data_IF_165526082075
#
_entry.id   IF_165526082075
#
_cell.length_a   1.000
_cell.length_b   1.000
_cell.length_c   1.000
_cell.angle_alpha   90.00
_cell.angle_beta   90.00
_cell.angle_gamma   90.00
#
_symmetry.space_group_name_H-M   'P 1'
#
loop_
_entity.id
_entity.type
_entity.pdbx_description
1 polymer ?
#
# COMPACT_ATOMS: atom_id res chain seq x y z
N UNK A 1 -0.03 -12.34 -3.13
CA UNK A 1 -0.66 -11.20 -2.16
C UNK A 1 -1.64 -11.60 -1.45
N UNK A 2 -1.97 -11.37 -0.45
CA UNK A 2 -3.11 -11.67 0.55
C UNK A 2 -3.51 -10.62 1.13
N UNK A 3 -5.11 -10.70 1.62
CA UNK A 3 -5.13 -9.91 2.11
C UNK A 3 -5.04 -9.56 3.82
N UNK A 4 -4.87 -7.97 4.43
CA UNK A 4 -3.95 -8.47 5.65
C UNK A 4 -5.23 -7.57 6.25
N UNK A 5 -4.72 -7.58 8.07
CA UNK A 5 -5.73 -6.95 8.59
C UNK A 5 -6.37 -5.88 8.53
N UNK A 6 -7.61 -5.65 8.19
CA UNK A 6 -8.26 -4.32 8.09
C UNK A 6 -9.25 -3.49 9.37
N UNK A 7 -9.49 -2.23 9.31
CA UNK A 7 -10.53 -1.86 9.80
C UNK A 7 -11.70 -2.25 8.81
N UNK A 8 -12.94 -1.99 9.17
CA UNK A 8 -14.33 -2.06 9.06
C UNK A 8 -14.53 -0.84 7.45
N UNK A 9 -14.93 -1.16 6.54
CA UNK A 9 -14.80 -0.40 4.88
C UNK A 9 -13.83 -0.26 4.50
N UNK A 10 -11.80 -0.83 5.23
CA UNK A 10 -10.80 -0.87 4.57
C UNK A 10 -10.73 -1.98 3.84
N UNK A 11 -9.69 -1.74 3.05
CA UNK A 11 -8.81 -2.67 2.44
C UNK A 11 -7.66 -2.54 2.56
N UNK A 12 -6.69 -3.69 2.97
CA UNK A 12 -5.18 -3.35 3.09
C UNK A 12 -4.86 -5.31 2.31
N UNK A 13 -3.70 -4.98 1.53
CA UNK A 13 -3.02 -6.11 0.67
C UNK A 13 -1.54 -6.20 1.65
N UNK A 14 -1.63 -7.60 1.05
CA UNK A 14 0.32 -7.22 1.64
C UNK A 14 0.66 -8.64 0.69
N UNK A 15 1.98 -8.20 0.15
CA UNK A 15 2.90 -9.22 -0.54
C UNK A 15 3.19 -10.24 0.41
N UNK A 16 3.26 -11.92 -0.08
CA UNK A 16 3.62 -12.55 0.77
C UNK A 16 4.03 -13.92 -0.38
N UNK A 17 5.15 -14.29 0.37
CA UNK A 17 5.82 -15.50 -0.31
C UNK A 17 5.40 -16.64 -0.09
N UNK A 18 4.91 -17.81 -0.50
CA UNK A 18 5.26 -19.16 0.24
C UNK A 18 6.22 -19.80 0.59
N UNK A 19 6.33 -20.64 1.35
CA UNK A 19 7.63 -21.08 2.53
C UNK A 19 8.29 -21.99 1.25
N UNK A 20 8.10 -22.52 0.14
CA UNK A 20 8.49 -23.42 -0.92
C UNK A 20 9.06 -22.61 -1.74
N UNK A 21 8.47 -21.23 -2.46
CA UNK A 21 9.12 -20.46 -3.54
C UNK A 21 8.39 -21.01 -4.13
N UNK A 22 8.17 -21.97 -4.26
CA UNK A 22 7.47 -22.25 -6.27
C UNK A 22 5.92 -22.01 -6.60
N UNK A 23 5.87 -20.81 -6.42
CA UNK A 23 4.54 -20.21 -6.93
C UNK A 23 4.96 -19.73 -8.24
N UNK A 24 4.25 -19.53 -9.38
CA UNK A 24 4.18 -18.88 -10.49
C UNK A 24 3.98 -17.45 -10.65
N UNK A 25 3.70 -17.09 -9.35
CA UNK A 25 3.56 -15.04 -9.27
C UNK A 25 4.67 -14.99 -8.57
N UNK A 26 5.44 -14.41 -9.05
CA UNK A 26 6.49 -13.24 -7.73
C UNK A 26 5.66 -12.20 -7.70
N UNK A 27 5.96 -11.26 -6.41
CA UNK A 27 5.39 -9.97 -5.86
C UNK A 27 6.64 -9.45 -5.46
N UNK A 28 6.63 -8.20 -5.45
CA UNK A 28 7.21 -7.01 -4.59
C UNK A 28 6.46 -5.79 -4.12
N UNK A 29 6.70 -5.38 -2.78
CA UNK A 29 5.96 -3.69 -2.60
C UNK A 29 6.97 -2.98 -3.41
N UNK A 30 5.63 -2.32 -3.49
CA UNK A 30 6.39 -0.70 -4.23
C UNK A 30 6.19 0.45 -2.97
N UNK A 31 6.84 0.98 -2.62
CA UNK A 31 6.59 2.16 -1.32
C UNK A 31 7.14 3.30 -1.61
N UNK A 32 6.49 4.24 -0.98
CA UNK A 32 6.71 5.59 -1.39
C UNK A 32 7.10 5.87 -0.05
N UNK A 33 7.92 6.61 0.31
CA UNK A 33 8.15 7.24 1.61
C UNK A 33 7.50 8.68 1.80
N UNK A 34 6.56 8.71 3.31
CA UNK A 34 5.91 9.89 2.99
C UNK A 34 7.03 10.66 4.36
N UNK A 35 6.60 12.03 4.24
CA UNK A 35 6.58 13.42 4.95
C UNK A 35 5.74 13.80 5.68
N UNK A 36 6.03 14.35 6.35
CA UNK A 36 4.99 15.08 7.73
C UNK A 36 4.22 16.17 6.69
N UNK A 37 5.02 16.30 5.41
CA UNK A 37 4.76 17.67 4.69
C UNK A 37 3.59 16.96 3.37
N UNK A 38 3.22 16.31 3.19
CA UNK A 38 2.79 15.12 2.22
C UNK A 38 1.37 14.78 2.68
N UNK A 39 0.35 14.87 4.16
CA UNK A 39 -0.70 14.62 4.35
C UNK A 39 -0.97 16.05 5.86
N UNK A 40 -0.67 17.52 5.11
CA UNK A 40 -1.00 18.26 5.61
C UNK A 40 -2.53 18.67 5.59
N UNK A 41 -3.19 18.07 5.40
CA UNK A 41 -4.55 18.34 5.00
C UNK A 41 -5.50 17.77 6.22
N UNK A 42 -4.73 16.80 7.06
CA UNK A 42 -4.87 15.88 7.94
C UNK A 42 -4.27 16.34 9.59
N UNK A 43 -3.75 17.54 9.40
CA UNK A 43 -3.00 18.50 10.33
C UNK A 43 -3.66 18.88 11.79
N UNK A 44 -5.12 18.92 11.64
CA UNK A 44 -6.30 19.11 12.41
C UNK A 44 -6.55 17.90 13.62
N UNK A 45 -5.70 16.51 13.10
CA UNK A 45 -5.47 15.40 13.76
C UNK A 45 -4.42 15.24 14.78
N UNK A 46 -3.01 16.33 15.07
CA UNK A 46 -2.20 16.28 15.57
C UNK A 46 -1.32 15.32 15.58
N UNK A 47 -0.91 14.32 16.33
CA UNK A 47 -0.42 13.19 16.30
C UNK A 47 -0.71 11.86 15.42
N UNK A 48 -2.02 11.85 14.97
CA UNK A 48 -2.78 11.08 14.72
C UNK A 48 -2.81 11.26 13.36
N UNK A 49 -2.17 12.61 12.49
CA UNK A 49 -2.57 12.85 11.11
C UNK A 49 -2.12 11.39 10.45
N UNK A 50 -0.75 10.86 10.25
CA UNK A 50 -0.47 9.88 9.41
C UNK A 50 -1.48 8.79 9.40
N UNK A 51 -2.10 8.25 10.76
CA UNK A 51 -3.08 6.88 11.11
C UNK A 51 -4.42 7.91 10.35
N UNK A 52 -4.68 9.07 10.21
CA UNK A 52 -5.74 9.19 9.95
C UNK A 52 -5.68 9.17 7.99
N UNK A 53 -4.52 10.00 7.40
CA UNK A 53 -4.11 9.62 5.97
C UNK A 53 -4.11 8.25 5.54
N UNK A 54 -3.63 7.25 6.47
CA UNK A 54 -3.50 6.00 6.45
C UNK A 54 -5.18 5.40 6.42
N UNK A 55 -6.14 5.58 7.28
CA UNK A 55 -7.58 5.06 7.28
C UNK A 55 -7.86 5.41 6.12
N UNK A 56 -7.72 6.60 5.94
CA UNK A 56 -8.57 7.55 4.79
C UNK A 56 -7.49 6.65 3.02
N UNK A 57 -7.12 6.19 2.77
CA UNK A 57 -6.52 5.68 1.68
C UNK A 57 -6.61 4.37 1.56
N UNK A 58 -7.33 3.19 3.00
CA UNK A 58 -7.41 1.89 2.82
C UNK A 58 -8.75 1.79 2.58
N UNK A 59 -9.80 2.96 3.03
CA UNK A 59 -11.01 3.11 2.62
C UNK A 59 -11.38 3.44 1.03
N UNK A 60 -10.41 4.11 0.64
CA UNK A 60 -10.57 4.51 -1.07
C UNK A 60 -10.36 3.69 -1.37
N UNK A 61 -9.73 2.69 -1.04
CA UNK A 61 -9.11 1.32 -1.94
C UNK A 61 -10.22 0.57 -1.34
N UNK A 62 -11.12 0.38 -0.21
CA UNK A 62 -12.61 -0.54 -0.46
C UNK A 62 -13.35 0.19 -1.40
N UNK A 63 -13.66 1.53 -1.07
CA UNK A 63 -14.40 2.08 -1.99
C UNK A 63 -13.85 1.47 -3.74
N UNK A 64 -13.30 2.11 -4.17
CA UNK A 64 -12.54 1.37 -5.26
C UNK A 64 -12.79 -0.68 -5.72
N UNK A 65 -12.59 -0.88 -4.70
CA UNK A 65 -12.45 -2.65 -4.55
C UNK A 65 -14.19 -2.85 -4.58
N UNK A 66 -14.68 -2.11 -5.00
CA UNK A 66 -16.33 -2.72 -5.19
C UNK A 66 -17.32 -3.16 -4.12
N UNK A 67 -16.19 -1.93 -2.62
CA UNK A 67 -17.06 -2.33 -1.46
C UNK A 67 -17.11 -3.57 -0.66
N UNK A 68 -16.22 -3.99 -1.41
CA UNK A 68 -15.97 -6.12 -0.36
C UNK A 68 -14.25 -6.27 -0.58
N UNK A 69 -14.45 -7.04 -0.11
CA UNK A 69 -12.75 -7.52 -0.06
C UNK A 69 -12.12 -7.55 -1.48
N UNK A 70 -12.92 -7.36 -2.49
CA UNK A 70 -11.65 -7.37 -3.39
C UNK A 70 -11.29 -6.33 -3.72
N UNK A 71 -9.73 -6.24 -4.33
CA UNK A 71 -8.77 -5.42 -4.32
C UNK A 71 -8.76 -4.61 -5.57
N UNK A 72 -8.75 -3.50 -5.68
CA UNK A 72 -8.71 -2.52 -6.81
C UNK A 72 -6.87 -2.40 -7.43
N UNK A 73 -7.38 -3.18 -8.73
CA UNK A 73 -5.37 -3.26 -9.39
C UNK A 73 -5.81 -2.73 -11.30
N UNK A 74 -4.63 -2.42 -11.62
CA UNK A 74 -4.24 -2.05 -12.65
C UNK A 74 -3.20 -2.39 -13.43
N UNK A 75 -3.45 -2.39 -14.65
CA UNK A 75 -1.89 -3.17 -15.15
C UNK A 75 -0.75 -2.07 -15.00
N UNK A 76 0.68 -2.60 -14.78
CA UNK A 76 1.46 -1.87 -14.29
C UNK A 76 2.07 -0.69 -15.38
N UNK A 77 1.93 -0.91 -16.95
CA UNK A 77 2.19 -0.23 -17.85
C UNK A 77 1.11 0.85 -18.07
N UNK A 78 -0.18 0.24 -17.67
CA UNK A 78 -1.45 1.19 -18.07
C UNK A 78 -1.30 2.37 -17.02
N UNK A 79 -0.80 1.94 -15.27
CA UNK A 79 -0.65 2.65 -14.40
C UNK A 79 0.53 4.29 -14.75
N UNK A 80 1.33 3.60 -15.44
CA UNK A 80 2.39 4.29 -15.74
C UNK A 80 2.06 5.38 -16.38
N UNK A 81 0.93 5.02 -17.61
CA UNK A 81 0.90 6.22 -18.94
C UNK A 81 -0.43 6.81 -18.59
N UNK A 82 -1.07 6.33 -17.16
CA UNK A 82 -2.55 6.87 -16.85
C UNK A 82 -3.45 6.78 -17.43
N UNK A 83 -3.77 5.42 -18.03
CA UNK A 83 -4.38 4.77 -18.88
C UNK A 83 -5.51 4.10 -18.05
N UNK A 84 -6.63 3.74 -18.08
CA UNK A 84 -7.55 2.49 -17.84
C UNK A 84 -7.18 1.16 -18.20
N UNK A 85 -6.68 0.41 -17.32
CA UNK A 85 -6.84 -1.10 -17.72
C UNK A 85 -8.32 -1.89 -17.99
N UNK A 86 -8.44 -2.42 -18.85
CA UNK A 86 -10.24 -3.08 -19.27
C UNK A 86 -9.99 -4.64 -18.57
N UNK A 87 -8.76 -4.97 -18.98
CA UNK A 87 -8.56 -6.56 -17.57
C UNK A 87 -7.17 -6.59 -17.07
N UNK A 88 -7.44 -7.69 -16.57
CA UNK A 88 -6.35 -7.95 -15.45
C UNK A 88 -5.82 -9.36 -15.57
N UNK A 89 -4.62 -9.39 -15.18
CA UNK A 89 -3.84 -10.43 -15.47
C UNK A 89 -4.39 -11.96 -14.43
N UNK A 90 -3.85 -13.20 -14.46
CA UNK A 90 -4.72 -13.96 -13.17
C UNK A 90 -3.51 -13.28 -12.00
N UNK A 91 -4.14 -13.46 -10.95
CA UNK A 91 -3.58 -13.26 -9.35
C UNK A 91 -3.70 -14.06 -8.63
N UNK A 92 -2.24 -14.20 -7.79
CA UNK A 92 -2.66 -15.24 -5.99
C UNK A 92 -3.93 -14.52 -5.35
N UNK A 93 -4.10 -13.46 -5.38
CA UNK A 93 -5.09 -12.74 -4.17
C UNK A 93 -6.54 -13.45 -4.65
N UNK A 94 -6.78 -14.56 -3.35
CA UNK A 94 -7.53 -15.14 -3.07
C UNK A 94 -9.03 -14.36 -3.25
N UNK A 95 -9.14 -13.13 -2.51
CA UNK A 95 -10.72 -12.15 -2.77
C UNK A 95 -10.73 -11.77 -3.97
N UNK A 96 -10.16 -11.88 -5.14
CA UNK A 96 -9.97 -11.25 -6.52
C UNK A 96 -9.77 -9.81 -6.70
N UNK A 97 -9.42 -9.71 -8.10
CA UNK A 97 -9.26 -8.08 -8.06
C UNK A 97 -10.46 -7.76 -8.89
N UNK A 98 -10.51 -6.25 -9.12
CA UNK A 98 -11.20 -5.23 -9.92
C UNK A 98 -10.69 -4.26 -10.47
N UNK A 99 -10.89 -4.60 -11.82
CA UNK A 99 -10.26 -2.99 -12.51
C UNK A 99 -10.05 -1.74 -11.97
N UNK A 100 -9.50 -0.98 -11.65
CA UNK A 100 -9.59 0.36 -11.11
C UNK A 100 -8.36 0.98 -11.62
N UNK A 101 -8.75 2.63 -11.62
CA UNK A 101 -7.62 3.32 -12.08
C UNK A 101 -6.90 3.66 -10.80
N UNK A 102 -5.94 3.46 -10.36
CA UNK A 102 -4.98 3.81 -9.46
C UNK A 102 -4.70 5.33 -9.44
N UNK A 103 -4.23 5.70 -10.64
CA UNK A 103 -3.75 6.55 -10.92
C UNK A 103 -4.54 7.51 -10.87
N UNK A 104 -5.51 7.52 -10.84
CA UNK A 104 -6.77 8.51 -10.74
C UNK A 104 -7.28 8.62 -9.34
N UNK A 105 -7.73 7.99 -8.49
CA UNK A 105 -8.37 7.97 -7.21
C UNK A 105 -6.74 8.30 -6.06
N UNK A 106 -5.91 7.52 -6.36
CA UNK A 106 -4.87 7.70 -5.29
C UNK A 106 -4.23 9.02 -5.26
N UNK A 107 -3.87 9.38 -4.22
CA UNK A 107 -3.28 10.90 -4.22
C UNK A 107 -2.04 11.16 -5.08
N UNK A 108 -2.32 12.37 -5.75
CA UNK A 108 -1.86 12.50 -6.96
C UNK A 108 -0.09 12.61 -6.92
N UNK A 109 0.43 13.07 -5.55
CA UNK A 109 2.02 12.92 -5.55
C UNK A 109 2.44 11.30 -4.83
N UNK A 110 1.29 10.53 -4.90
CA UNK A 110 1.52 8.99 -4.52
C UNK A 110 1.96 8.38 -6.06
N UNK A 111 1.03 8.89 -6.58
CA UNK A 111 0.96 8.49 -8.10
C UNK A 111 2.20 8.86 -9.12
N UNK A 112 2.55 10.41 -8.72
CA UNK A 112 3.78 10.72 -9.61
C UNK A 112 4.84 10.28 -9.23
N UNK A 113 5.28 10.22 -7.94
CA UNK A 113 6.38 9.45 -7.40
C UNK A 113 6.65 7.57 -7.79
N UNK A 114 5.30 6.78 -7.75
CA UNK A 114 5.44 5.43 -8.04
C UNK A 114 5.83 5.62 -9.86
N UNK A 115 4.98 6.49 -10.64
CA UNK A 115 5.50 6.50 -11.84
C UNK A 115 6.59 6.68 -11.96
N UNK A 116 7.49 7.72 -11.50
CA UNK A 116 8.90 8.34 -11.63
C UNK A 116 9.71 6.72 -11.42
N UNK A 117 9.16 6.39 -10.50
CA UNK A 117 10.19 5.30 -9.78
C UNK A 117 10.09 3.91 -10.90
N UNK A 118 8.33 3.46 -11.43
CA UNK A 118 8.40 2.34 -12.43
C UNK A 118 9.20 2.63 -13.81
N UNK A 119 9.13 4.10 -13.71
CA UNK A 119 10.17 4.24 -15.31
C UNK A 119 11.28 4.26 -15.04
N UNK A 120 11.87 4.15 -14.12
CA UNK A 120 13.42 4.38 -13.18
C UNK A 120 13.51 2.62 -13.16
N UNK A 121 13.06 2.20 -12.60
CA UNK A 121 13.40 0.71 -12.59
C UNK A 121 12.97 0.02 -13.89
N UNK A 122 12.31 0.79 -15.08
CA UNK A 122 11.95 0.20 -16.23
C UNK A 122 13.42 0.49 -16.73
N UNK A 123 13.91 1.09 -17.00
CA UNK A 123 15.39 1.60 -17.53
C UNK A 123 16.66 0.86 -16.74
N UNK A 124 16.26 0.49 -15.56
CA UNK A 124 17.87 -0.39 -15.05
C UNK A 124 17.78 -1.75 -14.71
N UNK A 125 16.31 -2.38 -14.94
CA UNK A 125 16.29 -3.72 -15.15
C UNK A 125 15.50 -4.03 -16.06
N UNK A 126 15.82 -4.68 -17.41
CA UNK A 126 15.34 -4.65 -18.54
C UNK A 126 13.90 -5.93 -18.13
N UNK A 127 12.79 -5.60 -19.01
CA UNK A 127 11.71 -6.34 -18.36
C UNK A 127 10.99 -5.94 -16.94
N UNK A 128 11.40 -5.37 -16.65
CA UNK A 128 10.69 -4.81 -15.42
C UNK A 128 9.40 -3.90 -15.93
N UNK A 129 9.20 -3.04 -16.80
CA UNK A 129 8.33 -2.39 -16.57
C UNK A 129 7.37 -3.14 -18.01
N UNK A 130 6.72 -4.32 -17.65
CA UNK A 130 5.80 -5.04 -18.32
C UNK A 130 4.02 -4.95 -18.32
N UNK A 131 3.56 -4.92 -19.00
CA UNK A 131 1.79 -5.51 -19.33
C UNK A 131 1.10 -6.12 -18.76
N UNK A 132 2.03 -7.34 -18.64
CA UNK A 132 1.91 -8.77 -17.76
C UNK A 132 1.84 -8.83 -16.22
N UNK A 133 2.83 -7.30 -15.54
CA UNK A 133 2.29 -6.79 -14.10
C UNK A 133 1.67 -6.37 -13.84
N UNK A 134 0.59 -6.71 -12.39
CA UNK A 134 -0.33 -5.95 -12.12
C UNK A 134 0.05 -5.32 -10.48
N UNK A 135 -0.39 -3.90 -10.70
CA UNK A 135 -0.94 -2.98 -9.39
C UNK A 135 -1.61 -3.46 -8.53
N UNK A 136 -1.75 -3.84 -7.15
CA UNK A 136 -3.08 -4.31 -6.39
C UNK A 136 -2.83 -3.31 -5.34
N UNK A 137 -3.06 -2.38 -5.18
CA UNK A 137 -3.72 -1.17 -4.02
C UNK A 137 -4.58 -1.99 -2.83
N UNK A 138 -4.04 -1.60 -1.50
CA UNK A 138 -3.17 -0.67 -1.16
C UNK A 138 -2.33 -1.50 -0.09
N UNK A 139 -0.99 -1.47 -0.14
CA UNK A 139 -0.47 -1.95 1.07
C UNK A 139 0.13 -0.62 2.24
N UNK A 140 -0.35 -0.15 2.79
CA UNK A 140 -0.18 1.54 3.95
C UNK A 140 0.67 0.83 4.96
N UNK A 141 0.93 -0.66 5.71
CA UNK A 141 1.21 -0.62 6.55
C UNK A 141 3.01 -1.24 6.94
N UNK A 142 3.31 -0.80 6.40
CA UNK A 142 4.76 -0.87 6.15
C UNK A 142 5.61 -0.23 7.53
N UNK A 143 5.40 1.14 7.59
CA UNK A 143 5.63 1.40 8.86
C UNK A 143 4.88 1.97 9.59
N UNK A 144 4.69 2.11 11.13
CA UNK A 144 3.71 2.59 11.93
C UNK A 144 3.58 4.38 11.66
N UNK A 145 2.87 5.20 11.18
CA UNK A 145 3.14 6.68 11.14
C UNK A 145 2.95 7.28 12.64
N UNK A 146 2.98 6.93 13.78
CA UNK A 146 3.02 7.02 15.04
C UNK A 146 4.05 6.22 15.89
N UNK A 147 4.93 7.03 16.26
CA UNK A 147 6.06 6.43 17.13
C UNK A 147 5.43 6.28 18.24
N UNK A 148 5.45 5.36 19.50
CA UNK A 148 4.88 5.23 20.94
C UNK A 148 6.09 4.96 21.68
N UNK A 149 6.71 6.07 22.30
CA UNK A 149 7.99 5.97 23.05
C UNK A 149 8.54 4.60 24.01
N UNK A 150 9.36 4.22 24.25
CA UNK A 150 10.08 3.31 25.20
C UNK A 150 11.09 3.33 25.43
N UNK A 151 11.33 3.43 27.26
CA UNK A 151 12.26 2.98 27.67
C UNK A 151 13.48 1.57 26.47
N UNK A 152 14.82 1.92 26.22
CA UNK A 152 15.37 1.07 25.66
C UNK A 152 15.97 -0.48 26.34
N UNK A 153 16.02 -0.11 27.90
CA UNK A 153 16.83 -1.05 28.33
C UNK A 153 15.35 -1.94 29.05
N UNK A 154 14.48 -1.33 29.49
CA UNK A 154 13.28 -1.83 30.09
C UNK A 154 12.24 -1.93 29.16
N UNK A 155 12.08 -1.75 28.15
CA UNK A 155 11.14 -2.10 26.81
C UNK A 155 9.91 -1.27 27.32
N UNK A 156 9.46 -1.03 28.32
CA UNK A 156 8.31 -0.19 28.79
C UNK A 156 7.87 1.29 28.26
N UNK A 157 6.85 1.91 28.15
CA UNK A 157 6.38 2.99 27.65
C UNK A 157 7.05 4.42 29.16
N UNK A 158 7.89 5.09 28.79
CA UNK A 158 8.74 6.53 29.44
C UNK A 158 7.54 6.96 30.32
N UNK A 159 6.25 6.71 30.29
CA UNK A 159 5.41 7.32 31.31
C UNK A 159 4.58 6.29 31.83
N UNK A 160 4.02 5.43 30.76
CA UNK A 160 2.76 4.94 30.98
C UNK A 160 3.48 3.33 31.91
N UNK A 161 2.85 3.11 32.94
CA UNK A 161 3.04 2.07 33.54
C UNK A 161 2.32 0.36 32.97
N UNK A 162 2.87 -0.69 32.98
CA UNK A 162 2.08 -1.76 32.31
C UNK A 162 2.17 -1.81 30.48
N UNK A 163 2.39 -0.54 30.10
CA UNK A 163 2.61 -0.40 28.73
C UNK A 163 4.13 -0.93 27.91
N UNK A 164 3.96 -1.90 27.01
CA UNK A 164 5.04 -2.19 26.44
C UNK A 164 4.94 -2.24 25.07
N UNK A 165 5.61 -1.16 24.25
CA UNK A 165 5.33 -0.91 22.80
C UNK A 165 6.33 -1.89 22.37
N UNK A 166 5.79 -2.63 21.37
CA UNK A 166 6.28 -3.13 20.74
C UNK A 166 6.49 -3.04 18.64
N UNK A 167 7.34 -3.43 18.00
CA UNK A 167 7.21 -2.71 16.63
C UNK A 167 9.35 -2.20 16.33
N UNK A 168 9.03 -1.58 15.14
CA UNK A 168 10.35 -1.28 15.02
C UNK A 168 10.30 0.22 15.06
#
# INVERSE_FOLDING_TARGET
VVPAASGPEQIVVNGMSPSTRGSKWANSGMVVELQPEDFQEYSRYGVLAGIKFQENLERECYLNGNRRQTAPAQRMVDFVNGRNSYDLPVSSYSPGLVASPLHFWMPRFIVERLQEGFRYFGKVSHGFLTNDAVMIGVETRTSSPVRIPRDKERMSHIELRGLYPCGE
#
